data_IF_495039171016
#
_entry.id   IF_495039171016
#
_cell.length_a   1.000
_cell.length_b   1.000
_cell.length_c   1.000
_cell.angle_alpha   90.00
_cell.angle_beta   90.00
_cell.angle_gamma   90.00
#
_symmetry.space_group_name_H-M   'P 1'
#
loop_
_entity.id
_entity.type
_entity.pdbx_description
1 polymer ?
#
# COMPACT_ATOMS: atom_id res chain seq x y z
N UNK A 1 9.46 -59.78 -30.06
CA UNK A 1 8.72 -59.22 -29.04
C UNK A 1 8.92 -58.18 -28.53
N UNK A 2 8.96 -56.86 -28.96
CA UNK A 2 8.66 -55.31 -28.44
C UNK A 2 8.28 -55.58 -26.58
N UNK A 3 9.20 -55.41 -26.20
CA UNK A 3 8.77 -55.27 -25.02
C UNK A 3 9.20 -54.02 -24.14
N UNK A 4 7.99 -53.76 -22.94
CA UNK A 4 8.14 -52.18 -22.39
C UNK A 4 9.32 -51.85 -22.13
N UNK A 5 10.08 -50.58 -21.93
CA UNK A 5 10.70 -50.37 -20.81
C UNK A 5 10.78 -48.69 -21.58
N UNK A 6 9.54 -48.14 -21.02
CA UNK A 6 9.18 -46.41 -21.01
C UNK A 6 7.80 -46.57 -19.55
N UNK A 7 8.67 -46.58 -18.25
CA UNK A 7 8.64 -46.58 -16.93
C UNK A 7 9.41 -45.57 -16.10
N UNK A 8 9.85 -44.80 -16.46
CA UNK A 8 10.59 -43.96 -15.41
C UNK A 8 10.59 -42.59 -15.43
N UNK A 9 10.30 -42.02 -16.57
CA UNK A 9 10.07 -40.68 -16.47
C UNK A 9 8.52 -39.69 -15.97
N UNK A 10 7.03 -40.69 -16.08
CA UNK A 10 6.21 -40.70 -16.06
C UNK A 10 5.87 -39.76 -14.06
N UNK A 11 6.54 -40.74 -13.36
CA UNK A 11 5.92 -40.36 -11.71
C UNK A 11 6.61 -39.74 -11.30
N UNK A 12 7.64 -38.49 -11.73
CA UNK A 12 8.17 -37.29 -11.43
C UNK A 12 7.51 -36.28 -12.29
N UNK A 13 6.73 -36.01 -13.48
CA UNK A 13 5.54 -35.27 -13.29
C UNK A 13 4.76 -35.21 -13.15
N UNK A 14 4.01 -35.99 -12.57
CA UNK A 14 2.57 -36.11 -11.67
C UNK A 14 2.86 -35.90 -10.34
N UNK A 15 4.20 -35.82 -9.81
CA UNK A 15 4.19 -35.26 -8.44
C UNK A 15 4.63 -33.83 -8.25
N UNK A 16 5.26 -33.23 -9.56
CA UNK A 16 5.12 -31.98 -9.74
C UNK A 16 4.28 -31.26 -10.07
N UNK A 17 3.17 -32.09 -10.77
CA UNK A 17 1.68 -31.54 -10.81
C UNK A 17 1.28 -31.36 -9.44
N UNK A 18 1.30 -32.18 -8.76
CA UNK A 18 0.34 -32.40 -7.00
C UNK A 18 1.09 -31.34 -6.45
N UNK A 19 2.29 -31.02 -6.32
CA UNK A 19 2.83 -29.87 -5.84
C UNK A 19 2.37 -28.65 -6.13
N UNK A 20 1.77 -28.26 -7.19
CA UNK A 20 1.76 -26.86 -7.84
C UNK A 20 0.21 -26.61 -7.23
N UNK A 21 -0.56 -27.66 -7.15
CA UNK A 21 -1.77 -27.58 -6.67
C UNK A 21 -2.23 -27.18 -5.34
N UNK A 22 -1.28 -27.59 -4.73
CA UNK A 22 -1.52 -27.35 -3.02
C UNK A 22 -0.13 -26.33 -2.61
N UNK A 23 0.11 -25.28 -3.66
CA UNK A 23 0.72 -23.86 -3.30
C UNK A 23 -0.54 -22.48 -2.84
N UNK A 24 -1.02 -22.58 -2.12
CA UNK A 24 -1.73 -21.53 -1.40
C UNK A 24 -1.33 -20.36 -2.12
N UNK A 25 -1.81 -19.56 -2.39
CA UNK A 25 -1.49 -18.26 -2.64
C UNK A 25 -1.16 -17.75 -1.30
N UNK A 26 -0.13 -17.43 -1.53
CA UNK A 26 0.85 -16.19 0.31
C UNK A 26 -0.34 -15.29 0.08
N UNK A 27 -1.50 -14.98 0.42
CA UNK A 27 -2.13 -14.09 0.31
C UNK A 27 -1.57 -12.70 1.20
N UNK A 28 -0.71 -11.58 0.77
CA UNK A 28 -0.20 -11.02 1.51
C UNK A 28 -1.26 -9.92 2.42
N UNK A 29 -0.97 -9.93 3.17
CA UNK A 29 -2.38 -9.08 4.23
C UNK A 29 -1.84 -8.17 4.36
N UNK A 30 -1.75 -6.93 3.34
CA UNK A 30 -1.64 -5.31 3.27
C UNK A 30 -2.51 -4.82 4.74
N UNK A 31 -1.77 -3.85 5.37
CA UNK A 31 -2.41 -2.98 6.47
C UNK A 31 -2.02 -1.43 6.18
N UNK A 32 -3.58 -0.84 5.81
CA UNK A 32 -4.00 0.13 5.17
C UNK A 32 -3.52 1.08 6.95
N UNK A 33 -3.26 2.05 6.63
CA UNK A 33 -3.33 3.35 7.83
C UNK A 33 -3.26 4.61 7.24
N UNK A 34 -4.82 5.08 7.28
CA UNK A 34 -5.59 6.04 7.09
C UNK A 34 -5.45 7.37 7.92
N UNK A 35 -4.79 8.51 8.01
CA UNK A 35 -5.14 9.50 8.86
C UNK A 35 -6.03 10.61 7.65
N UNK A 36 -6.74 11.09 8.22
CA UNK A 36 -7.41 12.33 7.91
C UNK A 36 -8.05 13.40 8.96
N UNK A 37 -7.95 14.80 7.82
CA UNK A 37 -8.70 15.83 8.77
C UNK A 37 -9.93 15.90 9.16
N UNK A 38 -10.41 16.61 10.55
CA UNK A 38 -11.99 16.71 10.22
C UNK A 38 -12.90 17.16 9.09
N UNK A 39 -12.19 18.21 8.12
CA UNK A 39 -12.80 18.88 7.45
C UNK A 39 -12.34 18.19 6.18
N UNK A 40 -11.68 17.10 6.25
CA UNK A 40 -11.01 15.96 5.19
C UNK A 40 -10.48 16.93 3.95
N UNK A 41 -10.09 18.05 4.20
CA UNK A 41 -9.06 18.50 3.38
C UNK A 41 -7.55 17.85 3.33
N UNK A 42 -7.24 17.22 4.28
CA UNK A 42 -5.96 16.30 4.36
C UNK A 42 -6.40 14.83 4.67
N UNK A 43 -5.51 13.88 3.62
CA UNK A 43 -5.79 12.38 3.95
C UNK A 43 -4.23 12.07 3.27
N UNK A 44 -3.52 11.41 3.96
CA UNK A 44 -2.30 10.58 4.40
C UNK A 44 -2.89 9.18 4.34
N UNK A 45 -2.25 7.75 3.51
CA UNK A 45 -2.78 6.33 3.56
C UNK A 45 -1.21 6.16 3.47
N UNK A 46 -0.85 5.22 4.37
CA UNK A 46 0.44 4.45 4.81
C UNK A 46 -0.26 3.38 3.85
N UNK A 47 0.92 2.68 3.23
CA UNK A 47 0.79 1.01 2.91
C UNK A 47 1.29 -0.12 3.04
N UNK A 48 1.33 -0.58 4.80
CA UNK A 48 1.76 -1.73 5.63
C UNK A 48 1.95 -2.44 4.41
N UNK A 49 2.74 -3.25 4.34
CA UNK A 49 3.12 -4.64 3.81
C UNK A 49 4.27 -3.88 2.35
N UNK A 50 5.21 -4.98 2.32
CA UNK A 50 6.16 -5.03 1.26
C UNK A 50 7.58 -3.89 1.70
N UNK A 51 7.38 -3.06 2.39
CA UNK A 51 8.46 -2.01 3.07
C UNK A 51 9.72 -2.79 3.55
N UNK A 52 10.86 -2.08 3.80
CA UNK A 52 11.96 -2.32 4.31
C UNK A 52 11.60 -2.17 5.93
N UNK A 53 12.25 -2.99 6.57
CA UNK A 53 12.11 -3.20 8.92
C UNK A 53 12.87 -1.61 8.70
N UNK A 54 13.65 -1.22 8.20
CA UNK A 54 13.70 0.39 8.69
C UNK A 54 12.75 1.31 8.22
N UNK A 55 11.77 0.81 7.20
CA UNK A 55 10.22 1.80 6.95
C UNK A 55 9.62 1.33 7.77
N UNK A 56 9.27 0.47 8.58
CA UNK A 56 8.83 -0.16 9.51
C UNK A 56 7.95 -1.32 8.70
N UNK A 57 8.15 -1.18 7.77
CA UNK A 57 6.81 -2.79 7.13
C UNK A 57 6.10 -1.60 5.94
N UNK A 58 6.69 -0.60 6.09
CA UNK A 58 5.59 0.75 5.24
C UNK A 58 6.18 0.92 3.42
N UNK A 59 5.51 0.15 2.86
CA UNK A 59 5.97 0.74 0.96
C UNK A 59 5.62 1.69 0.87
N UNK A 60 4.73 2.51 0.83
CA UNK A 60 4.48 4.26 0.22
C UNK A 60 3.88 4.19 0.88
N UNK A 61 2.87 5.30 0.48
CA UNK A 61 2.16 6.30 0.55
C UNK A 61 1.11 7.25 -0.43
N UNK A 62 0.31 7.34 -0.66
CA UNK A 62 -0.51 8.11 -1.02
C UNK A 62 -1.23 9.33 -0.13
N UNK A 63 -1.41 10.54 -0.69
CA UNK A 63 -1.80 11.94 0.07
C UNK A 63 -3.31 12.53 -0.80
N UNK A 64 -3.95 13.09 -0.17
CA UNK A 64 -4.95 14.17 -0.85
C UNK A 64 -4.64 14.87 0.19
N UNK A 65 -4.59 16.21 -0.75
CA UNK A 65 -3.69 17.66 -0.43
C UNK A 65 -5.06 18.53 -1.16
N UNK A 66 -5.07 19.87 -0.56
CA UNK A 66 -5.78 20.89 -1.39
C UNK A 66 -5.14 21.37 -2.21
N UNK A 67 -5.51 21.33 -3.25
CA UNK A 67 -5.08 22.02 -4.90
C UNK A 67 -4.06 20.49 -5.72
N UNK A 68 -3.82 19.52 -5.22
CA UNK A 68 -3.73 18.44 -5.62
C UNK A 68 -4.61 17.39 -6.19
N UNK A 69 -4.46 16.76 -6.92
CA UNK A 69 -4.87 15.46 -7.05
C UNK A 69 -4.83 14.55 -6.19
N UNK A 70 -4.93 13.40 -5.80
CA UNK A 70 -5.14 11.87 -4.93
C UNK A 70 -3.90 11.19 -5.31
N UNK A 71 -2.74 11.51 -5.18
CA UNK A 71 -0.81 10.85 -5.61
C UNK A 71 -0.51 10.29 -4.87
N UNK A 72 0.60 9.46 -5.39
CA UNK A 72 1.31 8.63 -4.82
C UNK A 72 2.37 9.58 -4.42
N UNK A 73 3.26 9.58 -3.29
CA UNK A 73 4.78 10.13 -2.62
C UNK A 73 5.94 9.83 -3.16
N UNK A 74 6.92 10.87 -3.84
CA UNK A 74 7.96 9.96 -4.38
C UNK A 74 8.53 9.93 -3.37
N UNK A 75 9.44 8.39 -3.58
CA UNK A 75 9.43 7.35 -3.12
C UNK A 75 11.17 8.22 -2.28
N UNK A 76 12.49 8.99 -2.98
CA UNK A 76 13.13 9.27 -2.55
C UNK A 76 12.82 10.67 -1.40
N UNK A 77 12.23 11.36 -1.55
CA UNK A 77 11.57 12.10 -0.39
C UNK A 77 11.01 12.05 0.75
N UNK A 78 10.65 10.65 0.98
CA UNK A 78 9.60 10.40 2.71
C UNK A 78 10.98 9.33 3.06
N UNK A 79 10.30 9.48 4.68
CA UNK A 79 10.85 8.71 5.31
C UNK A 79 10.07 8.28 6.01
N UNK A 80 9.28 7.01 6.12
CA UNK A 80 8.34 6.01 7.24
C UNK A 80 8.87 5.78 8.45
N UNK A 81 8.17 5.50 9.60
CA UNK A 81 8.42 4.70 10.77
C UNK A 81 7.21 4.06 11.16
N UNK A 82 7.33 3.02 11.84
CA UNK A 82 5.95 2.06 12.29
C UNK A 82 6.87 1.59 13.40
N UNK A 83 6.15 1.53 14.13
CA UNK A 83 6.24 0.40 15.75
C UNK A 83 5.71 -1.03 15.49
N UNK A 84 6.57 -2.33 16.00
CA UNK A 84 6.56 -3.47 15.92
C UNK A 84 5.36 -3.63 16.32
N UNK A 85 4.70 -2.65 17.66
CA UNK A 85 3.07 -3.24 18.34
C UNK A 85 1.87 -2.78 17.56
N UNK A 86 2.31 -1.85 16.37
CA UNK A 86 1.27 -1.35 15.22
C UNK A 86 0.53 -0.25 15.97
N UNK A 87 0.68 0.40 16.88
CA UNK A 87 0.39 1.63 17.30
C UNK A 87 0.42 2.69 16.90
N UNK A 88 1.83 3.05 16.51
CA UNK A 88 2.48 4.24 16.06
C UNK A 88 2.89 4.11 14.57
N UNK A 89 2.62 5.10 13.43
CA UNK A 89 3.19 5.14 12.37
C UNK A 89 3.05 6.62 11.65
N UNK A 90 4.25 6.91 10.71
CA UNK A 90 4.04 8.19 10.67
C UNK A 90 5.14 8.54 9.08
N UNK A 91 4.97 9.53 8.51
CA UNK A 91 5.67 9.45 7.56
C UNK A 91 6.53 11.59 7.99
N UNK A 92 7.39 11.28 7.16
CA UNK A 92 8.09 12.67 6.93
C UNK A 92 8.36 12.79 5.49
N UNK A 93 7.68 14.02 4.73
CA UNK A 93 8.23 14.14 3.41
C UNK A 93 8.84 15.34 2.90
N UNK A 94 9.50 15.43 2.51
CA UNK A 94 10.91 16.69 1.92
C UNK A 94 10.20 16.86 0.47
N UNK A 95 9.47 17.69 0.61
CA UNK A 95 9.54 18.77 -1.35
C UNK A 95 10.81 18.92 -1.79
N UNK A 96 11.03 18.19 -2.70
CA UNK A 96 12.55 18.63 -3.75
C UNK A 96 12.53 19.91 -4.03
N UNK A 97 11.55 20.72 -3.97
CA UNK A 97 11.12 21.98 -4.68
C UNK A 97 10.21 21.83 -5.79
N UNK A 98 9.73 20.59 -6.34
CA UNK A 98 9.04 20.64 -7.38
C UNK A 98 7.36 20.97 -6.71
N UNK A 99 6.53 21.67 -7.39
CA UNK A 99 5.59 22.64 -7.55
C UNK A 99 4.26 21.53 -7.81
N UNK A 100 4.67 20.22 -8.39
CA UNK A 100 3.60 19.01 -8.84
C UNK A 100 3.64 18.32 -7.15
N UNK A 101 3.91 18.55 -6.32
CA UNK A 101 3.54 17.65 -5.57
C UNK A 101 3.56 18.74 -3.83
N UNK A 102 2.82 18.24 -2.40
CA UNK A 102 2.80 19.04 -1.76
C UNK A 102 3.58 19.63 -1.24
N UNK A 103 3.25 20.66 0.14
CA UNK A 103 4.59 21.29 0.92
C UNK A 103 5.37 19.63 1.18
N UNK A 104 6.25 20.41 1.92
CA UNK A 104 7.07 19.21 3.05
C UNK A 104 5.87 19.36 4.03
N UNK A 105 5.69 17.81 4.52
CA UNK A 105 5.11 17.80 6.11
C UNK A 105 5.79 16.45 6.58
N UNK A 106 5.14 16.21 7.91
CA UNK A 106 5.76 15.46 8.91
C UNK A 106 4.20 14.55 9.51
N UNK A 107 3.69 13.42 9.39
CA UNK A 107 2.37 13.26 9.88
C UNK A 107 3.16 12.02 10.95
N UNK A 108 2.45 12.23 12.39
CA UNK A 108 2.49 11.59 13.42
C UNK A 108 0.93 10.93 13.80
N UNK A 109 1.17 9.52 13.69
CA UNK A 109 -0.22 9.11 14.18
C UNK A 109 0.08 8.55 15.79
N UNK A 110 -0.78 8.13 16.62
CA UNK A 110 -0.93 7.30 17.72
C UNK A 110 -2.11 7.06 17.98
N UNK A 111 -2.34 5.12 17.84
CA UNK A 111 -3.52 4.76 18.09
C UNK A 111 -4.37 4.94 16.58
N UNK A 112 -5.51 6.00 17.02
CA UNK A 112 -6.82 6.28 16.30
C UNK A 112 -7.00 7.72 15.72
N UNK A 113 -5.57 8.18 16.44
CA UNK A 113 -5.44 9.76 15.86
C UNK A 113 -4.21 9.96 15.65
N UNK A 114 -3.84 11.27 15.14
CA UNK A 114 -2.70 12.25 14.25
C UNK A 114 -2.54 13.51 14.30
N UNK A 115 -0.96 14.10 13.81
CA UNK A 115 -1.31 15.76 13.47
C UNK A 115 -0.11 15.28 12.45
N UNK A 116 -0.78 16.29 11.41
CA UNK A 116 0.12 16.75 10.71
C UNK A 116 0.49 17.83 10.94
N UNK A 117 1.78 18.05 10.56
CA UNK A 117 2.71 19.05 10.59
C UNK A 117 3.17 19.75 9.19
N UNK A 118 2.66 21.10 9.41
CA UNK A 118 3.25 21.93 7.83
C UNK A 118 3.53 22.54 8.22
N UNK A 119 4.99 23.11 7.66
CA UNK A 119 5.64 24.12 8.63
C UNK A 119 6.05 24.42 9.85
N UNK A 120 4.96 25.58 10.38
CA UNK A 120 4.51 26.02 11.86
C UNK A 120 3.54 25.60 12.24
N UNK A 121 2.35 24.93 11.47
CA UNK A 121 1.25 24.50 11.56
C UNK A 121 1.06 23.15 12.20
N UNK A 122 0.37 22.71 13.28
CA UNK A 122 -0.28 21.45 13.59
C UNK A 122 -1.64 21.58 13.27
N UNK A 123 -1.86 20.17 12.78
CA UNK A 123 -3.48 19.93 12.10
C UNK A 123 -3.55 18.43 12.74
N UNK A 124 -4.58 18.69 13.85
CA UNK A 124 -4.97 17.16 14.68
C UNK A 124 -6.05 16.55 13.61
N UNK A 125 -5.85 15.49 13.53
CA UNK A 125 -6.93 14.06 13.20
C UNK A 125 -7.02 12.99 13.48
N UNK A 126 -7.93 12.26 12.70
CA UNK A 126 -8.32 10.58 13.15
C UNK A 126 -7.37 9.63 12.03
N UNK A 127 -6.80 8.71 12.66
CA UNK A 127 -6.39 7.58 12.79
C UNK A 127 -7.67 6.23 12.11
N UNK A 128 -7.62 5.48 11.02
CA UNK A 128 -8.05 4.14 11.11
C UNK A 128 -6.87 3.65 10.46
N UNK A 129 -7.16 2.04 11.09
CA UNK A 129 -6.06 0.95 10.66
C UNK A 129 -7.36 -0.44 10.31
N UNK A 130 -6.96 -0.30 8.82
CA UNK A 130 -7.47 -1.48 7.89
C UNK A 130 -6.66 -2.57 7.79
N UNK A 131 -6.98 -3.68 8.02
CA UNK A 131 -6.23 -4.50 8.27
C UNK A 131 -6.85 -5.56 6.79
N UNK A 132 -6.59 -5.88 5.48
CA UNK A 132 -6.79 -6.66 4.60
C UNK A 132 -6.09 -7.21 3.45
N UNK A 133 -6.48 -8.42 2.78
CA UNK A 133 -5.83 -9.19 1.67
C UNK A 133 -5.86 -7.88 0.66
N UNK A 134 -4.80 -7.67 0.26
CA UNK A 134 -4.31 -7.02 -0.86
C UNK A 134 -4.76 -7.46 -2.43
N UNK A 135 -5.91 -7.06 -2.44
CA UNK A 135 -6.54 -7.13 -4.09
C UNK A 135 -5.97 -6.19 -4.75
N UNK A 136 -4.89 -6.33 -5.65
CA UNK A 136 -5.07 -5.38 -6.65
C UNK A 136 -5.76 -4.64 -7.74
N UNK A 137 -7.42 -5.60 -7.27
CA UNK A 137 -8.14 -4.84 -8.70
C UNK A 137 -9.09 -3.48 -7.93
N UNK A 138 -8.25 -2.37 -7.42
CA UNK A 138 -8.49 -1.54 -7.34
C UNK A 138 -7.96 -1.05 -8.10
N UNK A 139 -7.19 -1.29 -9.63
CA UNK A 139 -7.35 -1.01 -10.58
C UNK A 139 -7.65 -0.20 -11.12
N UNK A 140 -7.97 1.60 -11.21
CA UNK A 140 -9.23 2.40 -11.55
C UNK A 140 -9.12 2.13 -13.16
N UNK A 141 -9.65 1.21 -13.61
CA UNK A 141 -10.46 0.92 -15.08
C UNK A 141 -11.34 1.79 -15.18
N UNK A 142 -11.14 2.91 -16.05
CA UNK A 142 -12.15 4.29 -16.31
C UNK A 142 -13.46 3.94 -16.82
N UNK A 143 -14.63 4.24 -16.24
CA UNK A 143 -15.93 3.52 -16.73
C UNK A 143 -15.79 4.16 -17.82
N UNK A 144 -15.84 3.28 -19.46
CA UNK A 144 -16.50 3.18 -20.37
C UNK A 144 -17.93 3.38 -20.52
N UNK A 145 -18.05 4.72 -20.26
CA UNK A 145 -19.87 5.14 -20.33
C UNK A 145 -19.93 4.51 -21.85
N UNK A 146 -20.98 3.38 -21.84
CA UNK A 146 -21.58 2.76 -22.78
C UNK A 146 -22.84 3.70 -23.39
N UNK A 147 -22.38 4.89 -23.34
CA UNK A 147 -23.51 5.73 -24.87
C UNK A 147 -23.17 5.20 -25.89
N UNK A 148 -24.20 5.40 -27.12
CA UNK A 148 -24.61 5.46 -28.05
C UNK A 148 -24.07 3.98 -29.09
N UNK A 149 -25.15 3.05 -28.78
CA UNK A 149 -25.81 2.38 -29.80
C UNK A 149 -27.51 3.01 -30.15
N UNK A 150 -27.39 3.95 -31.19
CA UNK A 150 -28.65 3.79 -32.10
C UNK A 150 -28.17 3.20 -33.45
#
# INVERSE_FOLDING_TARGET
MRGLVVRKGFVSLALLLAVAIFSGSASATSTVVTFHTPDNQYEVELYVGGGSEESGGIAGAMVTWPGYEHMGLPFNGVKYHMDKAMTRAGAKYVNPGDPKVPPSFTLEIEGTTGRLIVGKRVIPGTASWVVGPYTPESTWEPKRNRKDER
#
